data_IF_803768981524
#
_entry.id   IF_803768981524
#
_cell.length_a   1.000
_cell.length_b   1.000
_cell.length_c   1.000
_cell.angle_alpha   90.00
_cell.angle_beta   90.00
_cell.angle_gamma   90.00
#
_symmetry.space_group_name_H-M   'P 1'
#
loop_
_entity.id
_entity.type
_entity.pdbx_description
1 polymer ?
#
# COMPACT_ATOMS: atom_id res chain seq x y z
N UNK A 1 -48.18 -14.19 5.80
CA UNK A 1 -47.38 -13.91 7.11
C UNK A 1 -46.41 -15.39 7.16
N UNK A 2 -45.33 -15.52 6.60
CA UNK A 2 -44.68 -16.48 6.13
C UNK A 2 -43.17 -16.57 7.27
N UNK A 3 -43.80 -17.27 8.38
CA UNK A 3 -42.62 -17.40 9.67
C UNK A 3 -41.23 -18.08 9.26
N UNK A 4 -40.32 -17.95 9.44
CA UNK A 4 -38.65 -17.84 9.26
C UNK A 4 -38.50 -19.11 10.48
N UNK A 5 -38.34 -20.40 10.23
CA UNK A 5 -37.15 -20.87 10.99
C UNK A 5 -35.85 -20.46 11.57
N UNK A 6 -35.59 -20.64 12.90
CA UNK A 6 -34.68 -20.09 13.77
C UNK A 6 -33.49 -21.33 13.73
N UNK A 7 -32.50 -20.77 13.08
CA UNK A 7 -31.36 -21.83 12.90
C UNK A 7 -30.72 -21.84 14.31
N UNK A 8 -30.94 -22.75 15.01
CA UNK A 8 -30.22 -23.13 16.54
C UNK A 8 -29.23 -24.34 16.41
N UNK A 9 -27.74 -23.59 15.73
CA UNK A 9 -26.71 -23.85 15.55
C UNK A 9 -26.57 -25.04 16.55
N UNK A 10 -26.27 -26.33 16.60
CA UNK A 10 -26.18 -27.13 17.73
C UNK A 10 -24.68 -27.04 17.70
N UNK A 11 -24.46 -26.46 19.70
CA UNK A 11 -23.43 -26.41 20.32
C UNK A 11 -22.68 -27.99 20.56
N UNK A 12 -21.79 -28.16 19.97
CA UNK A 12 -21.43 -29.74 20.40
C UNK A 12 -19.72 -29.72 20.60
N UNK A 13 -19.05 -28.92 21.63
CA UNK A 13 -17.86 -28.55 22.17
C UNK A 13 -17.77 -29.86 23.25
N UNK A 14 -18.10 -30.99 22.91
CA UNK A 14 -17.13 -31.89 23.49
C UNK A 14 -16.19 -32.73 22.93
N UNK A 15 -14.34 -32.04 23.77
CA UNK A 15 -12.99 -32.55 23.93
C UNK A 15 -13.13 -34.27 23.74
N UNK A 16 -14.10 -35.09 24.36
CA UNK A 16 -14.55 -36.28 24.66
C UNK A 16 -15.54 -36.59 23.44
N UNK A 17 -15.09 -36.87 22.05
CA UNK A 17 -15.76 -38.07 21.53
C UNK A 17 -15.72 -39.55 21.50
N UNK A 18 -16.64 -39.82 22.37
CA UNK A 18 -16.62 -41.79 22.89
C UNK A 18 -16.46 -41.96 21.46
N UNK A 19 -15.37 -42.23 21.41
CA UNK A 19 -14.86 -43.44 20.06
C UNK A 19 -15.79 -44.70 19.43
N UNK A 20 -16.83 -44.55 18.82
CA UNK A 20 -17.35 -45.67 18.83
C UNK A 20 -16.87 -46.69 17.66
N UNK A 21 -15.89 -47.16 17.63
CA UNK A 21 -14.98 -48.01 17.23
C UNK A 21 -13.57 -48.20 17.88
N UNK A 22 -13.61 -49.53 18.37
CA UNK A 22 -11.88 -50.15 18.92
C UNK A 22 -11.05 -50.28 18.26
N UNK A 23 -10.39 -49.13 17.27
CA UNK A 23 -8.81 -49.33 16.94
C UNK A 23 -8.43 -49.65 18.12
N UNK A 24 -7.60 -50.67 17.98
CA UNK A 24 -6.24 -51.53 19.21
C UNK A 24 -5.71 -50.42 19.13
N UNK A 25 -5.63 -49.48 20.44
CA UNK A 25 -4.80 -48.42 20.44
C UNK A 25 -3.40 -49.20 20.67
N UNK A 26 -2.54 -49.09 20.04
CA UNK A 26 -1.18 -49.50 20.05
C UNK A 26 -0.36 -49.02 21.16
N UNK A 27 0.14 -49.26 21.53
CA UNK A 27 0.89 -48.77 22.64
C UNK A 27 2.40 -47.81 21.90
N UNK A 28 2.52 -46.57 21.56
CA UNK A 28 3.68 -46.20 21.29
C UNK A 28 5.03 -45.85 21.67
N UNK A 29 4.57 -46.40 23.18
CA UNK A 29 6.32 -46.95 23.73
C UNK A 29 6.88 -47.42 24.16
N UNK A 30 6.75 -48.46 22.94
CA UNK A 30 7.79 -49.72 23.19
C UNK A 30 8.52 -50.31 23.87
N UNK A 31 7.30 -50.98 25.10
CA UNK A 31 7.41 -50.85 26.21
C UNK A 31 8.26 -52.54 26.51
N UNK A 32 8.45 -53.09 25.38
CA UNK A 32 9.76 -54.01 25.13
C UNK A 32 10.99 -53.95 25.18
N UNK A 33 11.21 -52.60 24.90
CA UNK A 33 12.59 -52.14 24.90
C UNK A 33 13.61 -52.16 26.31
N UNK A 34 14.48 -52.37 26.54
CA UNK A 34 15.38 -52.29 27.84
C UNK A 34 15.54 -51.10 28.56
N UNK A 35 15.62 -49.80 27.37
CA UNK A 35 16.18 -48.84 27.44
C UNK A 35 15.19 -48.09 27.53
N UNK A 36 14.04 -47.84 27.40
CA UNK A 36 12.84 -47.35 27.60
C UNK A 36 12.22 -47.88 29.10
N UNK A 37 12.12 -49.31 29.32
CA UNK A 37 11.99 -49.66 30.85
C UNK A 37 12.78 -48.98 31.96
N UNK A 38 14.53 -48.86 31.79
CA UNK A 38 14.88 -48.20 32.56
C UNK A 38 14.73 -46.57 33.05
N UNK A 39 14.59 -45.68 31.73
CA UNK A 39 13.57 -44.23 31.66
C UNK A 39 12.80 -44.54 32.52
N UNK A 40 12.12 -45.10 32.33
CA UNK A 40 10.47 -44.85 33.30
C UNK A 40 10.94 -45.77 34.65
N UNK A 41 11.41 -46.59 34.97
CA UNK A 41 12.47 -47.00 36.42
C UNK A 41 12.64 -45.64 36.87
N UNK A 42 13.86 -45.54 36.57
CA UNK A 42 14.10 -44.28 36.90
C UNK A 42 13.36 -42.60 37.27
N UNK A 43 12.43 -42.36 36.21
CA UNK A 43 11.32 -41.49 36.55
C UNK A 43 10.48 -41.91 38.07
N UNK A 44 10.28 -42.82 38.14
CA UNK A 44 9.60 -43.13 38.71
C UNK A 44 9.99 -43.24 40.50
N UNK A 45 11.07 -43.66 40.41
CA UNK A 45 12.16 -43.58 41.48
C UNK A 45 12.40 -42.47 42.01
N UNK A 46 12.57 -41.42 40.86
CA UNK A 46 13.23 -39.61 40.82
C UNK A 46 11.75 -39.21 41.29
N UNK A 47 10.31 -39.22 41.30
CA UNK A 47 9.00 -38.62 41.59
C UNK A 47 8.96 -39.18 43.23
N UNK A 48 8.88 -40.15 43.43
CA UNK A 48 9.00 -40.64 44.46
C UNK A 48 10.11 -39.88 45.91
N UNK A 49 11.45 -39.92 45.16
CA UNK A 49 12.21 -38.82 45.95
C UNK A 49 11.90 -37.54 46.36
N UNK A 50 11.72 -37.36 45.15
CA UNK A 50 10.95 -35.54 45.09
C UNK A 50 10.00 -35.19 45.98
N UNK A 51 8.33 -36.11 46.11
CA UNK A 51 7.59 -36.46 46.76
C UNK A 51 7.92 -36.86 48.24
N UNK A 52 9.50 -36.90 48.80
CA UNK A 52 9.40 -37.86 50.00
C UNK A 52 8.64 -39.16 50.33
N UNK A 53 8.55 -40.03 49.52
CA UNK A 53 8.26 -41.46 49.99
C UNK A 53 9.10 -42.32 50.52
N UNK A 54 8.34 -42.61 51.63
CA UNK A 54 9.61 -43.25 52.62
C UNK A 54 10.32 -44.34 52.47
N UNK A 55 9.69 -45.42 51.73
CA UNK A 55 10.23 -46.75 50.99
C UNK A 55 11.14 -46.64 49.61
N UNK A 56 12.26 -46.17 49.21
CA UNK A 56 12.67 -46.22 47.99
C UNK A 56 13.76 -46.81 47.84
N UNK A 57 13.30 -48.28 46.84
CA UNK A 57 14.67 -48.76 46.67
C UNK A 57 14.22 -49.05 44.80
N UNK A 58 15.57 -49.71 44.10
CA UNK A 58 15.47 -50.06 43.00
C UNK A 58 14.80 -51.03 42.91
N UNK A 59 14.58 -52.02 43.82
CA UNK A 59 13.32 -53.58 43.84
C UNK A 59 11.94 -53.25 43.85
N UNK A 60 11.71 -52.05 44.34
CA UNK A 60 10.52 -51.17 44.66
C UNK A 60 10.22 -51.23 43.24
N UNK A 61 10.82 -50.85 41.87
CA UNK A 61 9.95 -50.64 40.38
C UNK A 61 10.62 -51.39 39.71
N UNK A 62 11.81 -52.41 39.68
CA UNK A 62 11.83 -53.56 39.44
C UNK A 62 10.86 -54.71 39.70
N UNK A 63 11.23 -55.09 40.66
CA UNK A 63 10.04 -56.52 41.05
C UNK A 63 9.52 -56.16 42.11
N UNK A 64 8.65 -55.37 42.54
CA UNK A 64 7.86 -55.00 43.49
C UNK A 64 6.93 -56.19 44.03
N UNK A 65 6.62 -56.77 44.87
CA UNK A 65 5.01 -57.47 45.68
C UNK A 65 4.34 -56.63 45.72
N UNK A 66 3.21 -57.32 45.57
CA UNK A 66 1.64 -56.74 45.36
C UNK A 66 1.39 -55.67 46.15
N UNK A 67 1.80 -55.97 47.29
CA UNK A 67 1.56 -54.89 48.76
C UNK A 67 2.19 -53.27 48.74
N UNK A 68 3.79 -53.70 47.73
CA UNK A 68 4.43 -52.94 48.16
C UNK A 68 4.13 -51.96 46.62
N UNK A 69 3.17 -52.45 45.75
CA UNK A 69 3.15 -51.92 44.39
C UNK A 69 2.09 -51.07 44.95
N UNK A 70 1.21 -51.41 45.71
CA UNK A 70 -0.20 -51.37 45.69
C UNK A 70 0.01 -49.60 46.51
N UNK A 71 1.12 -49.82 47.64
CA UNK A 71 1.03 -48.44 48.72
C UNK A 71 1.77 -47.47 47.63
N UNK A 72 2.73 -48.01 47.21
CA UNK A 72 3.24 -47.02 45.86
C UNK A 72 2.29 -46.54 44.85
N UNK A 73 1.29 -47.09 44.61
CA UNK A 73 0.10 -46.38 43.57
C UNK A 73 -1.03 -45.85 44.32
N UNK A 74 -1.16 -46.02 45.70
CA UNK A 74 -1.82 -45.07 46.37
C UNK A 74 -1.31 -44.02 46.79
N UNK A 75 0.31 -43.94 47.13
CA UNK A 75 0.77 -42.47 47.02
C UNK A 75 0.82 -41.35 46.37
N UNK A 76 1.23 -42.18 45.10
CA UNK A 76 0.91 -41.16 44.00
C UNK A 76 -0.52 -40.96 43.60
N UNK A 77 -1.56 -41.88 43.41
CA UNK A 77 -2.67 -41.05 43.49
C UNK A 77 -3.22 -40.09 44.46
N UNK A 78 -2.73 -40.02 45.32
CA UNK A 78 -2.95 -39.66 47.03
C UNK A 78 -2.94 -37.91 46.22
N UNK A 79 -1.72 -37.80 45.48
CA UNK A 79 -1.46 -36.44 45.02
C UNK A 79 -2.56 -36.03 43.70
N UNK A 80 -3.46 -36.39 43.60
CA UNK A 80 -4.96 -35.91 42.95
C UNK A 80 -5.94 -35.95 44.14
N UNK A 81 -5.98 -36.96 44.62
CA UNK A 81 -6.90 -37.18 45.41
C UNK A 81 -6.16 -37.40 46.89
N UNK A 82 -6.52 -36.12 47.99
CA UNK A 82 -5.70 -36.66 49.13
C UNK A 82 -6.08 -37.43 49.82
N UNK A 83 -7.46 -37.58 49.97
CA UNK A 83 -8.42 -38.40 51.00
C UNK A 83 -8.61 -39.95 50.40
N UNK A 84 -8.02 -40.31 48.98
CA UNK A 84 -7.95 -41.75 48.69
C UNK A 84 -7.46 -42.96 49.43
N UNK A 85 -7.64 -43.31 49.39
CA UNK A 85 -7.94 -44.80 49.78
C UNK A 85 -8.07 -46.44 49.15
N UNK A 86 -6.69 -46.94 48.72
CA UNK A 86 -6.57 -47.91 47.76
C UNK A 86 -7.02 -48.90 48.69
N UNK A 87 -8.63 -50.26 48.66
CA UNK A 87 -9.25 -51.33 49.01
C UNK A 87 -8.55 -52.46 48.29
N UNK A 88 -9.20 -52.13 46.80
CA UNK A 88 -8.37 -53.57 46.04
C UNK A 88 -8.16 -53.28 45.13
N UNK A 89 -6.85 -53.38 44.48
CA UNK A 89 -5.63 -52.58 43.31
C UNK A 89 -6.42 -53.29 42.04
N UNK A 90 -7.03 -54.90 41.87
CA UNK A 90 -7.01 -55.20 41.04
C UNK A 90 -8.68 -54.68 39.97
N UNK A 91 -9.61 -53.79 41.08
CA UNK A 91 -10.80 -53.52 40.86
C UNK A 91 -10.31 -52.20 40.63
N UNK A 92 -10.00 -51.16 41.48
CA UNK A 92 -9.83 -49.71 41.42
C UNK A 92 -8.80 -49.20 40.99
N UNK A 93 -7.46 -50.02 40.50
CA UNK A 93 -6.57 -49.13 39.50
C UNK A 93 -6.94 -49.22 37.93
N UNK A 94 -7.92 -50.21 37.44
CA UNK A 94 -8.18 -50.06 36.04
C UNK A 94 -9.33 -49.12 35.82
N UNK A 95 -10.17 -49.34 36.78
CA UNK A 95 -10.87 -48.47 37.14
C UNK A 95 -10.83 -46.80 37.37
N UNK A 96 -9.86 -46.42 37.43
CA UNK A 96 -9.54 -44.81 38.39
C UNK A 96 -8.32 -44.88 36.76
N UNK A 97 -7.93 -45.31 36.38
CA UNK A 97 -6.87 -44.91 34.47
C UNK A 97 -8.32 -45.29 33.72
N UNK A 98 -8.80 -45.60 33.99
CA UNK A 98 -10.09 -45.44 32.48
C UNK A 98 -10.96 -44.42 32.98
N UNK A 99 -11.22 -43.60 34.29
CA UNK A 99 -11.97 -42.37 35.19
C UNK A 99 -11.29 -41.07 34.58
N UNK A 100 -9.87 -41.72 34.28
CA UNK A 100 -8.64 -40.59 33.88
C UNK A 100 -8.21 -40.15 32.99
N UNK A 101 -8.97 -41.15 31.98
CA UNK A 101 -9.16 -41.53 30.38
C UNK A 101 -7.47 -41.73 29.68
N UNK A 102 -6.81 -42.43 31.18
CA UNK A 102 -5.86 -43.43 30.39
C UNK A 102 -6.44 -44.02 28.88
N UNK A 103 -5.83 -43.99 27.74
CA UNK A 103 -5.52 -44.89 26.30
C UNK A 103 -5.68 -46.01 26.45
N UNK A 104 -5.16 -46.78 27.24
CA UNK A 104 -4.75 -48.48 27.41
C UNK A 104 -5.56 -48.94 28.30
N UNK A 105 -6.05 -50.51 27.93
CA UNK A 105 -6.73 -50.83 28.69
C UNK A 105 -6.01 -51.84 29.90
N UNK A 106 -6.22 -51.34 30.87
CA UNK A 106 -5.46 -52.55 31.99
C UNK A 106 -6.49 -53.43 32.22
N UNK A 107 -6.16 -54.94 33.06
CA UNK A 107 -7.43 -56.21 32.85
C UNK A 107 -6.74 -56.37 34.26
N UNK A 108 -7.91 -56.41 34.80
CA UNK A 108 -7.56 -57.19 36.66
C UNK A 108 -6.86 -58.26 36.64
N UNK A 109 -7.02 -59.17 35.62
CA UNK A 109 -5.51 -59.95 35.35
C UNK A 109 -4.00 -59.43 35.30
N UNK A 110 -4.07 -58.58 34.91
CA UNK A 110 -2.79 -57.33 34.79
C UNK A 110 -2.17 -56.90 36.63
N UNK A 111 -3.28 -57.13 37.41
CA UNK A 111 -2.71 -56.78 38.45
C UNK A 111 -2.47 -58.19 39.33
N UNK A 112 -3.21 -58.96 39.01
CA UNK A 112 -2.60 -60.75 39.62
C UNK A 112 -0.84 -60.86 39.27
N UNK A 113 -0.25 -60.27 38.44
CA UNK A 113 0.62 -60.71 38.19
C UNK A 113 1.55 -59.25 38.18
N UNK A 114 1.74 -58.87 39.34
CA UNK A 114 2.36 -57.46 39.24
C UNK A 114 3.82 -58.43 39.60
N UNK A 115 4.86 -57.51 39.24
CA UNK A 115 6.05 -58.31 39.17
C UNK A 115 6.89 -59.16 38.18
N UNK A 116 5.70 -59.78 37.56
CA UNK A 116 6.42 -60.70 36.45
C UNK A 116 6.72 -59.60 35.45
N UNK A 117 7.96 -60.51 34.55
CA UNK A 117 8.86 -59.12 33.54
C UNK A 117 8.20 -59.12 32.38
N UNK A 118 7.27 -59.84 32.11
CA UNK A 118 5.92 -59.51 30.83
C UNK A 118 5.53 -58.43 31.35
N UNK A 119 4.62 -58.18 32.60
CA UNK A 119 3.81 -57.44 32.70
C UNK A 119 3.90 -56.30 33.57
N UNK A 120 5.31 -56.25 34.55
CA UNK A 120 5.92 -54.67 34.82
C UNK A 120 5.98 -53.43 34.30
N UNK A 121 6.67 -53.61 32.95
CA UNK A 121 6.42 -52.34 31.85
C UNK A 121 5.61 -52.35 31.18
N UNK A 122 4.16 -52.99 31.58
CA UNK A 122 2.78 -52.12 31.11
C UNK A 122 2.39 -51.61 32.50
N UNK A 123 2.96 -52.18 33.43
CA UNK A 123 2.12 -51.05 34.86
C UNK A 123 2.89 -49.91 35.31
N UNK A 124 4.51 -50.57 34.58
CA UNK A 124 5.40 -49.21 34.90
C UNK A 124 5.00 -48.31 33.79
N UNK A 125 4.55 -48.15 32.58
CA UNK A 125 3.81 -47.46 31.51
C UNK A 125 2.46 -46.54 32.17
N UNK A 126 1.89 -47.08 33.30
CA UNK A 126 0.57 -46.78 33.46
C UNK A 126 1.38 -45.29 34.66
N UNK A 127 1.91 -46.29 35.74
CA UNK A 127 2.51 -45.13 36.46
C UNK A 127 3.43 -44.06 35.98
N UNK A 128 3.94 -43.58 35.36
CA UNK A 128 4.69 -43.00 34.67
C UNK A 128 3.72 -42.48 33.68
N UNK A 129 2.96 -42.72 32.76
CA UNK A 129 1.97 -41.64 32.72
C UNK A 129 1.07 -41.06 33.15
N UNK A 130 0.77 -41.39 35.06
CA UNK A 130 -0.08 -41.13 35.83
C UNK A 130 0.72 -39.96 36.56
N UNK A 131 2.41 -40.08 37.06
CA UNK A 131 2.54 -38.94 37.07
C UNK A 131 3.01 -37.89 35.93
N UNK A 132 3.05 -38.00 34.99
CA UNK A 132 2.94 -37.03 33.37
C UNK A 132 1.61 -36.79 33.79
N UNK A 133 0.33 -37.28 33.75
CA UNK A 133 -0.59 -36.28 34.02
C UNK A 133 -0.51 -35.61 35.23
N UNK A 134 0.56 -35.95 36.84
CA UNK A 134 -0.03 -35.27 37.96
C UNK A 134 0.87 -33.66 37.69
N UNK A 135 1.91 -34.16 36.94
CA UNK A 135 3.18 -33.11 37.10
C UNK A 135 2.36 -31.61 35.86
N UNK A 136 1.54 -32.37 34.62
CA UNK A 136 0.71 -31.42 33.55
C UNK A 136 -0.15 -30.93 34.82
N UNK A 137 -0.92 -31.51 35.04
CA UNK A 137 -2.09 -30.84 36.25
C UNK A 137 -1.50 -29.73 37.40
N UNK A 138 -0.35 -29.78 37.53
CA UNK A 138 0.04 -28.86 38.90
C UNK A 138 0.75 -28.01 38.08
N UNK A 139 1.12 -28.01 36.99
CA UNK A 139 1.68 -27.13 35.82
C UNK A 139 0.52 -25.78 35.30
N UNK A 140 -0.63 -26.55 35.10
CA UNK A 140 -1.63 -26.12 34.36
C UNK A 140 -2.60 -24.88 35.44
N UNK A 141 -2.18 -23.31 35.42
CA UNK A 141 -3.07 -22.70 36.35
C UNK A 141 -4.34 -22.19 35.87
N UNK A 142 -5.49 -22.17 36.95
CA UNK A 142 -7.23 -22.39 36.58
C UNK A 142 -7.17 -21.10 35.34
N UNK A 143 -5.89 -19.93 35.64
CA UNK A 143 -6.09 -18.46 34.55
C UNK A 143 -5.94 -19.20 33.52
N UNK A 144 -4.68 -19.75 33.00
CA UNK A 144 -4.68 -20.46 31.68
C UNK A 144 -5.30 -21.53 30.86
N UNK A 145 -6.23 -21.64 31.67
CA UNK A 145 -7.86 -22.66 31.48
C UNK A 145 -8.77 -22.30 30.75
N UNK A 146 -9.10 -20.44 31.85
CA UNK A 146 -10.41 -19.15 31.75
C UNK A 146 -9.36 -19.04 30.11
N UNK A 147 -8.34 -18.15 29.70
CA UNK A 147 -7.62 -17.96 28.58
C UNK A 147 -7.43 -18.70 27.32
N UNK A 148 -7.99 -19.97 27.63
CA UNK A 148 -7.92 -20.36 26.46
C UNK A 148 -8.75 -20.52 25.57
N UNK A 149 -9.77 -19.79 25.69
CA UNK A 149 -11.14 -19.72 25.14
C UNK A 149 -11.33 -18.75 23.18
N UNK A 150 -11.37 -19.89 22.48
CA UNK A 150 -11.29 -19.04 21.00
C UNK A 150 -12.20 -17.62 20.88
N UNK A 151 -12.79 -17.47 21.58
CA UNK A 151 -14.03 -16.24 21.33
C UNK A 151 -13.53 -15.14 22.06
N UNK A 152 -12.29 -14.65 22.30
CA UNK A 152 -11.94 -13.77 22.34
C UNK A 152 -11.77 -12.83 23.48
N UNK A 153 -12.40 -13.88 24.60
CA UNK A 153 -12.94 -12.58 25.87
C UNK A 153 -12.13 -13.80 27.19
N UNK A 154 -11.43 -13.87 27.17
CA UNK A 154 -10.90 -14.94 27.95
C UNK A 154 -9.95 -14.45 29.33
N UNK A 155 -9.61 -13.01 28.93
CA UNK A 155 -9.11 -11.91 29.55
C UNK A 155 -9.98 -11.36 30.36
N UNK A 156 -11.46 -11.23 29.96
CA UNK A 156 -12.28 -10.46 31.53
C UNK A 156 -13.13 -12.10 31.36
N UNK A 157 -12.93 -12.79 31.65
CA UNK A 157 -13.33 -14.05 32.20
C UNK A 157 -12.60 -14.40 33.17
N UNK A 158 -11.03 -14.64 32.84
CA UNK A 158 -9.87 -14.44 33.87
C UNK A 158 -10.24 -13.51 35.12
N UNK A 159 -10.29 -12.56 34.53
CA UNK A 159 -10.51 -11.33 35.64
C UNK A 159 -11.83 -11.31 36.59
N UNK A 160 -12.92 -11.66 35.79
CA UNK A 160 -14.13 -11.53 36.78
C UNK A 160 -14.11 -13.41 38.07
N UNK A 161 -13.25 -14.20 37.48
CA UNK A 161 -13.31 -15.40 37.76
C UNK A 161 -12.28 -14.99 38.91
N UNK A 162 -11.07 -13.99 39.07
CA UNK A 162 -10.06 -13.74 39.89
C UNK A 162 -10.89 -12.80 40.90
N UNK A 163 -11.36 -12.08 40.40
CA UNK A 163 -12.56 -11.03 41.30
C UNK A 163 -13.53 -11.85 42.55
N UNK A 164 -14.09 -13.02 41.93
CA UNK A 164 -15.76 -13.75 42.15
C UNK A 164 -14.78 -14.60 43.32
N UNK A 165 -13.48 -15.04 43.22
CA UNK A 165 -12.93 -16.10 43.99
C UNK A 165 -12.54 -15.18 45.42
N UNK A 166 -11.83 -14.03 44.75
CA UNK A 166 -11.31 -13.27 46.25
C UNK A 166 -12.48 -12.45 46.87
N UNK A 167 -13.91 -12.54 46.47
CA UNK A 167 -14.65 -11.97 47.08
C UNK A 167 -15.29 -13.28 47.98
N UNK A 168 -15.68 -14.14 47.16
CA UNK A 168 -15.81 -15.01 47.53
C UNK A 168 -15.05 -15.58 48.75
N UNK A 169 -13.58 -15.97 49.14
CA UNK A 169 -13.18 -15.83 49.94
C UNK A 169 -13.13 -15.04 51.08
N UNK A 170 -13.13 -14.05 50.90
CA UNK A 170 -13.66 -12.91 52.01
C UNK A 170 -15.14 -13.55 52.75
N UNK A 171 -16.00 -13.58 51.87
CA UNK A 171 -17.09 -14.23 52.53
C UNK A 171 -17.19 -15.35 53.22
N UNK A 172 -16.07 -16.17 52.69
CA UNK A 172 -15.82 -17.53 53.67
C UNK A 172 -14.87 -16.81 54.85
N UNK A 173 -14.37 -16.16 54.58
CA UNK A 173 -13.46 -15.71 56.03
C UNK A 173 -14.45 -15.08 56.75
N UNK A 174 -15.39 -13.91 56.94
CA UNK A 174 -16.04 -13.60 57.53
C UNK A 174 -17.85 -13.58 56.90
N UNK A 175 -18.58 -14.71 57.08
CA UNK A 175 -19.78 -14.87 56.33
C UNK A 175 -20.80 -13.73 57.12
N UNK A 176 -20.82 -12.58 58.09
CA UNK A 176 -21.19 -11.91 58.87
C UNK A 176 -21.34 -10.48 57.78
N UNK A 177 -20.18 -10.48 56.93
CA UNK A 177 -20.15 -9.81 56.06
C UNK A 177 -21.27 -9.34 55.20
N UNK A 178 -21.89 -10.71 54.48
CA UNK A 178 -22.92 -10.10 53.98
C UNK A 178 -22.19 -10.11 52.16
N UNK A 179 -23.57 -10.10 51.43
CA UNK A 179 -23.17 -9.67 49.54
C UNK A 179 -23.19 -7.97 49.38
N UNK A 180 -22.65 -7.22 50.31
CA UNK A 180 -22.95 -5.77 49.85
C UNK A 180 -21.99 -5.73 49.46
N UNK A 181 -21.95 -4.61 48.56
CA UNK A 181 -21.03 -4.19 47.47
C UNK A 181 -20.09 -3.22 47.77
N UNK A 182 -20.84 -2.76 49.51
CA UNK A 182 -19.94 -1.57 50.04
C UNK A 182 -18.61 -2.38 50.99
N UNK A 183 -18.99 -3.49 50.83
CA UNK A 183 -18.07 -5.07 51.60
C UNK A 183 -16.76 -5.19 51.11
N UNK A 184 -17.02 -5.25 49.81
CA UNK A 184 -16.11 -5.67 49.03
C UNK A 184 -14.94 -3.86 47.84
N UNK A 185 -14.88 -3.09 48.71
CA UNK A 185 -14.49 -1.98 48.10
C UNK A 185 -12.92 -2.34 47.41
N UNK A 186 -11.87 -3.04 48.32
CA UNK A 186 -10.28 -2.86 48.45
C UNK A 186 -10.81 -3.76 46.99
N UNK A 187 -11.48 -5.48 47.11
CA UNK A 187 -11.37 -5.95 46.07
C UNK A 187 -11.94 -5.23 44.46
N UNK A 188 -13.00 -4.30 44.83
CA UNK A 188 -13.79 -3.54 43.43
C UNK A 188 -12.01 -2.45 42.82
N UNK A 189 -11.41 -2.06 43.85
CA UNK A 189 -10.60 -0.85 43.86
C UNK A 189 -9.52 -1.59 43.05
N UNK A 190 -9.34 -2.82 43.40
CA UNK A 190 -8.00 -3.53 42.46
C UNK A 190 -8.53 -4.29 41.74
N UNK A 191 -10.24 -4.56 41.05
CA UNK A 191 -10.65 -4.87 39.99
C UNK A 191 -10.50 -3.42 38.96
N UNK A 192 -10.94 -2.75 39.14
CA UNK A 192 -10.94 -1.04 38.67
C UNK A 192 -9.16 -0.59 37.94
N UNK A 193 -8.31 -0.76 38.76
CA UNK A 193 -7.40 -0.20 38.86
C UNK A 193 -6.33 -1.70 37.75
N UNK A 194 -6.69 -3.24 37.68
CA UNK A 194 -6.46 -3.31 36.68
C UNK A 194 -6.84 -3.68 35.52
N UNK A 195 -8.34 -2.88 35.32
CA UNK A 195 -9.13 -2.82 34.03
C UNK A 195 -8.62 -1.12 33.59
N UNK A 196 -7.98 -0.40 34.12
CA UNK A 196 -7.39 0.89 33.72
C UNK A 196 -6.18 0.52 33.16
N UNK A 197 -5.43 0.57 34.17
CA UNK A 197 -3.96 0.16 33.67
C UNK A 197 -4.19 -1.21 32.30
N UNK A 198 -4.86 -1.87 31.79
CA UNK A 198 -5.02 -2.66 30.75
C UNK A 198 -5.79 -2.15 29.82
N UNK A 199 -7.04 -0.99 30.07
CA UNK A 199 -7.63 -0.42 29.43
C UNK A 199 -7.45 0.94 29.20
N UNK A 200 -5.77 1.38 28.82
CA UNK A 200 -5.42 2.50 28.07
C UNK A 200 -5.88 2.61 26.87
N UNK A 201 -7.07 2.14 26.45
CA UNK A 201 -8.04 2.64 25.53
C UNK A 201 -8.47 3.85 25.16
N UNK A 202 -8.88 4.35 26.17
CA UNK A 202 -9.03 5.85 26.39
C UNK A 202 -8.07 6.73 25.64
N UNK A 203 -6.91 6.42 26.25
CA UNK A 203 -5.69 7.47 25.95
C UNK A 203 -5.44 7.08 24.28
N UNK A 204 -5.74 6.09 23.91
CA UNK A 204 -5.16 4.97 21.81
C UNK A 204 -6.64 5.42 21.61
N UNK A 205 -7.64 5.85 21.85
CA UNK A 205 -8.86 6.55 21.24
C UNK A 205 -8.67 7.72 20.53
N UNK A 206 -8.19 8.74 22.35
CA UNK A 206 -7.61 9.98 21.84
C UNK A 206 -6.55 10.09 20.84
N UNK A 207 -5.34 9.00 21.20
CA UNK A 207 -4.54 9.71 20.15
C UNK A 207 -4.92 9.10 18.74
N UNK A 208 -5.81 8.28 18.81
CA UNK A 208 -6.62 8.02 16.86
C UNK A 208 -7.07 9.08 16.73
N UNK A 209 -8.12 9.47 17.18
CA UNK A 209 -8.73 10.86 16.98
C UNK A 209 -7.84 11.68 16.64
N UNK A 210 -6.98 12.22 17.38
CA UNK A 210 -6.24 13.27 16.78
C UNK A 210 -5.28 12.51 15.50
N UNK A 211 -4.94 11.77 15.50
CA UNK A 211 -4.23 11.27 14.28
C UNK A 211 -5.59 11.01 12.64
N UNK A 212 -6.93 11.12 13.11
CA UNK A 212 -8.02 11.29 12.41
C UNK A 212 -7.88 12.97 11.86
N UNK A 213 -8.12 13.66 13.05
CA UNK A 213 -8.20 15.12 12.79
C UNK A 213 -7.01 15.71 11.89
N UNK A 214 -5.44 15.20 12.40
CA UNK A 214 -4.13 15.37 11.18
C UNK A 214 -4.10 14.85 9.65
N UNK A 215 -4.95 13.45 9.53
CA UNK A 215 -4.94 12.64 8.03
C UNK A 215 -6.07 13.85 7.35
N UNK A 216 -6.89 14.02 8.17
CA UNK A 216 -8.17 14.73 7.15
C UNK A 216 -7.71 16.31 6.94
N UNK A 217 -6.98 16.89 7.77
CA UNK A 217 -6.25 18.52 7.58
C UNK A 217 -5.53 17.78 6.35
N UNK A 218 -4.44 17.28 6.23
CA UNK A 218 -3.69 16.66 4.89
C UNK A 218 -4.23 16.46 4.01
N UNK A 219 -5.60 15.67 3.88
CA UNK A 219 -6.45 14.86 2.64
C UNK A 219 -6.32 16.59 2.20
N UNK A 220 -7.10 17.45 2.92
CA UNK A 220 -8.09 18.78 2.40
C UNK A 220 -7.12 19.77 2.03
N UNK A 221 -5.46 19.67 2.37
CA UNK A 221 -4.48 20.78 1.83
C UNK A 221 -3.90 19.65 0.48
N UNK A 222 -3.71 18.27 0.06
CA UNK A 222 -3.66 17.74 -1.01
C UNK A 222 -5.09 18.10 -2.51
N UNK A 223 -6.07 18.16 -1.88
CA UNK A 223 -7.43 18.25 -2.70
C UNK A 223 -7.07 19.55 -3.46
N UNK A 224 -6.45 20.72 -2.39
CA UNK A 224 -6.33 22.20 -2.76
C UNK A 224 -5.06 22.09 -3.87
N UNK A 225 -4.46 21.49 -3.67
CA UNK A 225 -2.60 21.43 -4.51
C UNK A 225 -3.30 20.96 -5.65
N UNK A 226 -3.88 19.51 -5.36
CA UNK A 226 -4.93 19.11 -6.84
C UNK A 226 -5.41 19.75 -7.67
N UNK A 227 -6.34 20.69 -6.76
CA UNK A 227 -7.19 22.09 -8.00
C UNK A 227 -6.20 23.50 -8.57
N UNK A 228 -4.95 23.51 -8.23
CA UNK A 228 -4.20 24.30 -8.46
C UNK A 228 -3.26 23.79 -10.08
N UNK A 229 -3.04 22.47 -9.96
CA UNK A 229 -2.61 21.46 -10.64
C UNK A 229 -3.25 21.21 -11.59
N UNK A 230 -4.53 21.17 -11.45
CA UNK A 230 -5.68 21.16 -12.89
C UNK A 230 -5.64 22.36 -13.36
N UNK A 231 -5.78 23.23 -12.76
CA UNK A 231 -5.65 24.67 -13.52
C UNK A 231 -4.26 24.65 -14.31
N UNK A 232 -3.50 24.37 -13.70
CA UNK A 232 -1.95 24.38 -14.24
C UNK A 232 -1.90 23.54 -15.91
N UNK A 233 -2.44 22.57 -15.14
CA UNK A 233 -2.32 21.44 -16.53
C UNK A 233 -3.49 22.16 -17.86
N UNK A 234 -4.57 22.80 -17.64
CA UNK A 234 -5.35 23.01 -18.24
C UNK A 234 -4.50 24.28 -19.32
N UNK A 235 -3.71 25.38 -18.12
CA UNK A 235 -3.01 26.45 -18.79
C UNK A 235 -1.73 25.65 -19.96
N UNK A 236 -0.99 24.64 -19.64
CA UNK A 236 -0.31 24.38 -20.36
C UNK A 236 -0.64 24.05 -21.49
N UNK A 237 -1.52 23.10 -21.60
CA UNK A 237 -2.59 22.78 -22.97
C UNK A 237 -2.79 23.81 -23.88
N UNK A 238 -3.35 24.77 -23.33
CA UNK A 238 -3.62 26.35 -23.95
C UNK A 238 -2.79 26.93 -24.96
N UNK A 239 -1.71 26.85 -23.86
CA UNK A 239 -0.40 27.32 -24.16
C UNK A 239 0.35 26.66 -25.44
N UNK A 240 0.47 25.46 -25.21
CA UNK A 240 1.07 24.30 -26.18
C UNK A 240 0.03 24.41 -27.67
N UNK A 241 -1.27 24.64 -27.33
CA UNK A 241 -1.89 25.11 -28.61
C UNK A 241 -1.60 25.80 -29.41
N UNK A 242 -1.40 26.99 -28.17
CA UNK A 242 -1.18 28.91 -28.84
C UNK A 242 0.88 28.45 -29.76
N UNK A 243 1.31 27.56 -28.95
CA UNK A 243 2.50 27.50 -29.68
C UNK A 243 2.60 27.05 -30.45
N UNK A 244 1.96 25.79 -31.31
CA UNK A 244 1.41 25.49 -32.93
C UNK A 244 1.10 26.11 -33.46
N UNK A 245 -0.13 26.92 -33.51
CA UNK A 245 -0.77 27.89 -34.01
C UNK A 245 0.01 29.03 -34.49
N UNK A 246 1.29 29.67 -33.33
CA UNK A 246 2.37 30.49 -33.73
C UNK A 246 3.61 29.76 -34.53
N UNK A 247 3.59 28.18 -34.63
CA UNK A 247 4.61 27.53 -35.19
C UNK A 247 4.32 27.56 -36.94
N UNK A 248 3.11 27.23 -36.90
CA UNK A 248 2.30 27.47 -38.44
C UNK A 248 2.31 28.55 -39.03
N UNK A 249 1.91 29.69 -38.35
CA UNK A 249 1.82 30.75 -38.54
C UNK A 249 3.45 31.45 -39.33
N UNK A 250 4.35 30.86 -38.40
CA UNK A 250 5.89 31.24 -38.60
C UNK A 250 6.47 30.62 -40.14
N UNK A 251 5.67 29.64 -40.11
CA UNK A 251 6.19 28.85 -41.38
C UNK A 251 5.62 29.49 -42.73
N UNK A 252 4.14 29.57 -42.86
CA UNK A 252 3.70 30.50 -44.06
C UNK A 252 4.44 31.70 -43.91
N UNK A 253 4.56 32.81 -43.15
CA UNK A 253 5.76 33.54 -43.32
C UNK A 253 6.53 33.32 -44.22
N UNK A 254 7.35 32.26 -43.63
CA UNK A 254 8.93 31.32 -44.29
C UNK A 254 8.10 31.81 -45.91
N UNK A 255 7.08 31.09 -46.08
CA UNK A 255 7.29 30.30 -47.64
C UNK A 255 6.96 31.91 -48.35
N UNK A 256 5.82 32.88 -47.76
CA UNK A 256 5.62 34.12 -48.19
C UNK A 256 6.77 34.78 -49.06
N UNK A 257 7.90 34.75 -47.49
CA UNK A 257 8.89 35.51 -47.75
C UNK A 257 9.92 35.00 -48.97
N UNK A 258 9.82 33.91 -49.14
CA UNK A 258 10.23 32.58 -49.83
C UNK A 258 9.78 33.38 -51.33
N UNK A 259 8.77 33.09 -51.44
CA UNK A 259 7.97 34.00 -53.24
C UNK A 259 8.13 35.12 -53.02
N UNK A 260 8.07 36.12 -52.48
CA UNK A 260 8.47 37.56 -52.89
C UNK A 260 10.24 37.67 -52.67
N UNK A 261 10.69 36.56 -52.44
CA UNK A 261 12.69 36.89 -53.11
C UNK A 261 12.84 36.11 -54.01
N UNK A 262 11.78 35.44 -54.55
CA UNK A 262 11.46 34.94 -55.77
C UNK A 262 11.45 36.12 -57.08
N UNK A 263 9.99 36.42 -56.61
CA UNK A 263 9.43 37.89 -57.35
C UNK A 263 10.41 38.55 -57.60
N UNK A 264 11.01 39.47 -56.79
CA UNK A 264 11.86 39.73 -56.66
C UNK A 264 13.53 39.76 -57.73
N UNK A 265 13.79 38.61 -57.37
CA UNK A 265 15.05 38.12 -58.27
C UNK A 265 14.62 38.04 -59.93
N UNK A 266 13.33 37.96 -60.40
CA UNK A 266 12.92 37.62 -61.32
C UNK A 266 12.69 39.34 -62.09
N UNK A 267 12.28 40.38 -61.23
CA UNK A 267 12.22 41.41 -61.74
C UNK A 267 13.20 42.39 -61.82
N UNK A 268 14.27 41.83 -60.69
CA UNK A 268 16.10 42.53 -61.22
C UNK A 268 16.33 42.13 -62.75
N UNK A 269 16.30 40.62 -63.18
CA UNK A 269 16.42 39.95 -64.14
C UNK A 269 15.85 40.90 -65.28
N UNK A 270 14.52 41.09 -65.12
CA UNK A 270 13.87 41.75 -66.10
C UNK A 270 14.67 43.27 -66.31
N UNK A 271 14.50 44.13 -65.15
CA UNK A 271 15.24 45.29 -65.55
C UNK A 271 16.73 44.46 -66.16
N UNK A 272 17.63 44.22 -65.74
CA UNK A 272 18.71 43.82 -66.34
C UNK A 272 18.71 43.68 -67.72
N UNK A 273 17.54 42.68 -67.91
CA UNK A 273 17.50 42.37 -69.65
C UNK A 273 16.96 43.91 -70.69
N UNK A 274 16.53 44.79 -69.53
CA UNK A 274 15.77 46.14 -70.27
C UNK A 274 17.17 46.89 -70.60
N UNK A 275 17.69 47.36 -69.57
CA UNK A 275 19.22 48.13 -69.37
C UNK A 275 19.74 47.82 -70.41
N UNK A 276 20.04 46.38 -70.56
CA UNK A 276 20.87 46.02 -72.18
C UNK A 276 20.04 46.60 -73.34
N UNK A 277 18.53 46.09 -73.43
CA UNK A 277 18.35 46.41 -74.84
C UNK A 277 18.21 48.09 -74.84
N UNK A 278 17.95 48.68 -73.83
CA UNK A 278 18.16 50.57 -73.70
C UNK A 278 19.41 50.98 -74.37
N UNK A 279 20.95 50.30 -73.84
CA UNK A 279 22.01 50.40 -73.96
C UNK A 279 22.22 50.18 -75.78
N UNK A 280 21.69 48.86 -76.40
CA UNK A 280 21.70 48.79 -77.92
C UNK A 280 21.16 49.72 -78.61
N UNK A 281 19.73 50.28 -78.10
CA UNK A 281 18.99 51.14 -78.71
C UNK A 281 19.49 52.70 -78.75
N UNK A 282 19.91 53.24 -77.86
CA UNK A 282 20.91 54.10 -77.45
C UNK A 282 22.14 54.37 -78.46
N UNK A 283 22.92 53.19 -78.93
CA UNK A 283 23.98 53.10 -79.57
C UNK A 283 23.60 53.14 -81.09
N UNK A 284 22.50 52.43 -81.83
CA UNK A 284 21.73 52.33 -82.67
C UNK A 284 21.56 53.87 -83.19
N UNK A 285 20.76 54.81 -82.33
CA UNK A 285 20.13 56.00 -82.11
C UNK A 285 21.68 57.02 -82.67
N UNK A 286 22.74 56.77 -82.22
CA UNK A 286 23.78 57.65 -82.42
C UNK A 286 24.45 57.41 -83.73
N UNK A 287 24.24 55.88 -83.60
CA UNK A 287 24.70 55.39 -85.66
C UNK A 287 23.91 56.25 -86.54
N UNK A 288 22.46 56.14 -86.10
CA UNK A 288 21.70 56.80 -87.17
C UNK A 288 21.94 58.64 -87.02
N UNK A 289 22.04 58.85 -85.86
CA UNK A 289 22.40 60.56 -85.83
C UNK A 289 23.61 61.09 -86.92
N UNK A 290 24.73 59.90 -86.61
CA UNK A 290 26.06 60.14 -87.47
C UNK A 290 25.52 59.88 -89.09
N UNK A 291 24.49 58.84 -89.06
CA UNK A 291 24.46 58.84 -90.43
C UNK A 291 23.43 60.10 -91.10
N UNK A 292 23.08 60.77 -90.31
CA UNK A 292 22.29 62.00 -90.33
C UNK A 292 23.06 63.43 -90.55
N UNK A 293 23.81 63.13 -89.74
CA UNK A 293 25.10 64.11 -90.17
C UNK A 293 25.79 63.93 -91.40
N UNK A 294 25.69 63.06 -91.74
CA UNK A 294 26.58 62.84 -93.20
C UNK A 294 25.99 62.78 -94.54
N UNK A 295 24.33 62.94 -94.36
CA UNK A 295 23.38 63.75 -95.81
C UNK A 295 22.86 65.25 -95.94
N UNK A 296 23.16 66.03 -96.90
CA UNK A 296 22.94 66.98 -97.55
C UNK A 296 21.20 66.94 -97.69
N UNK A 297 20.55 67.54 -97.48
CA UNK A 297 19.03 67.75 -96.72
C UNK A 297 18.24 68.70 -97.93
N UNK A 298 17.65 68.39 -98.59
CA UNK A 298 16.49 69.38 -99.49
C UNK A 298 16.07 69.62 -98.74
N UNK A 299 15.14 70.82 -99.14
CA UNK A 299 13.92 71.78 -98.17
C UNK A 299 12.72 71.27 -97.66
N UNK A 300 12.42 69.81 -98.56
CA UNK A 300 10.56 69.43 -98.17
C UNK A 300 11.10 68.04 -97.12
N UNK A 301 12.19 67.36 -97.03
CA UNK A 301 12.88 66.48 -95.82
C UNK A 301 12.82 67.45 -94.52
N UNK A 302 13.13 68.24 -94.85
CA UNK A 302 13.79 69.17 -93.42
C UNK A 302 12.35 69.62 -92.40
N UNK A 303 11.42 69.77 -93.42
CA UNK A 303 9.78 69.99 -92.82
C UNK A 303 9.50 68.84 -92.11
N UNK A 304 9.31 67.47 -93.37
CA UNK A 304 8.64 66.41 -92.38
C UNK A 304 9.96 65.90 -91.48
N UNK A 305 11.00 66.31 -91.65
CA UNK A 305 11.72 65.77 -90.08
C UNK A 305 11.46 66.87 -89.38
N UNK A 306 10.86 68.19 -89.21
CA UNK A 306 10.72 69.02 -88.29
C UNK A 306 9.29 68.34 -87.44
N UNK A 307 8.34 67.77 -88.17
CA UNK A 307 6.57 66.93 -87.57
C UNK A 307 7.61 65.74 -86.66
N UNK A 308 8.16 65.18 -87.93
CA UNK A 308 8.90 63.83 -86.72
C UNK A 308 9.94 63.92 -85.41
N UNK A 309 9.99 65.24 -85.32
CA UNK A 309 10.94 65.85 -84.53
C UNK A 309 9.83 66.16 -83.01
N UNK A 310 8.41 67.19 -83.99
CA UNK A 310 7.51 67.27 -82.97
C UNK A 310 7.08 65.77 -82.63
N UNK A 311 6.78 65.57 -83.13
CA UNK A 311 6.27 63.81 -82.80
C UNK A 311 6.82 62.93 -82.09
N UNK A 312 7.84 63.01 -82.12
CA UNK A 312 8.95 62.44 -81.25
C UNK A 312 9.20 63.21 -79.98
N UNK A 313 9.21 64.44 -80.03
CA UNK A 313 9.09 65.21 -78.44
C UNK A 313 7.78 64.89 -77.89
N UNK A 314 6.57 65.07 -78.45
CA UNK A 314 5.57 64.38 -77.97
C UNK A 314 5.35 63.04 -77.35
N UNK A 315 5.79 62.25 -77.89
CA UNK A 315 6.23 61.06 -77.38
C UNK A 315 6.95 61.38 -76.06
N UNK A 316 8.04 61.81 -76.66
CA UNK A 316 9.04 61.81 -74.90
C UNK A 316 8.40 62.14 -73.43
N UNK A 317 7.41 63.31 -74.07
CA UNK A 317 6.73 64.27 -73.17
C UNK A 317 5.49 63.06 -72.28
N UNK A 318 4.95 62.47 -73.49
CA UNK A 318 3.72 61.32 -72.77
C UNK A 318 4.77 60.07 -72.14
N UNK A 319 5.66 59.69 -72.86
CA UNK A 319 6.75 58.60 -71.78
C UNK A 319 6.98 59.10 -70.86
N UNK A 320 7.32 60.53 -70.33
CA UNK A 320 8.02 61.14 -69.17
C UNK A 320 6.91 61.27 -68.10
N UNK A 321 5.73 61.29 -68.95
CA UNK A 321 4.42 61.59 -67.92
C UNK A 321 4.15 60.03 -67.35
N UNK A 322 4.49 59.24 -68.29
CA UNK A 322 4.17 57.76 -67.69
C UNK A 322 5.24 57.20 -66.48
N UNK A 323 5.81 57.56 -66.72
CA UNK A 323 7.11 57.54 -65.77
C UNK A 323 7.19 58.25 -64.41
N UNK A 324 6.74 59.35 -64.77
CA UNK A 324 6.57 60.31 -63.63
C UNK A 324 5.45 59.72 -62.60
N UNK A 325 4.10 59.02 -63.43
CA UNK A 325 3.28 58.34 -62.52
C UNK A 325 3.68 56.99 -61.85
N UNK A 326 4.22 56.25 -62.89
CA UNK A 326 4.63 54.94 -62.01
C UNK A 326 5.59 55.80 -60.39
N UNK A 327 6.32 56.80 -61.12
CA UNK A 327 7.18 56.97 -59.81
C UNK A 327 6.48 57.51 -58.45
N UNK A 328 5.35 58.09 -58.51
CA UNK A 328 4.39 58.48 -58.12
C UNK A 328 3.15 57.61 -56.75
N UNK A 329 3.53 56.54 -57.90
CA UNK A 329 2.61 55.31 -57.53
C UNK A 329 3.96 54.49 -56.44
N UNK A 330 4.82 54.17 -57.37
CA UNK A 330 5.97 53.61 -56.50
C UNK A 330 6.40 54.20 -55.35
N UNK A 331 6.21 55.46 -55.12
CA UNK A 331 6.36 56.13 -53.57
C UNK A 331 4.89 56.05 -52.82
N UNK A 332 3.82 56.09 -53.52
CA UNK A 332 2.56 55.56 -52.50
C UNK A 332 2.70 53.95 -51.84
N UNK A 333 2.98 53.61 -53.21
CA UNK A 333 3.23 51.85 -52.22
C UNK A 333 4.78 51.90 -51.38
N UNK A 334 5.46 52.58 -51.33
CA UNK A 334 6.76 52.33 -50.39
C UNK A 334 5.99 53.32 -49.24
N UNK A 335 5.61 53.85 -49.20
CA UNK A 335 4.84 54.87 -47.95
C UNK A 335 3.93 53.68 -47.33
N UNK A 336 2.75 53.47 -47.98
CA UNK A 336 1.75 51.99 -47.55
C UNK A 336 3.15 50.82 -46.85
N UNK A 337 4.09 50.40 -47.21
CA UNK A 337 4.73 49.71 -46.64
C UNK A 337 5.35 49.95 -45.49
N UNK A 338 5.92 51.38 -45.33
CA UNK A 338 6.40 51.47 -44.80
C UNK A 338 5.73 51.71 -43.32
N UNK A 339 4.71 52.13 -43.43
CA UNK A 339 3.19 52.37 -42.11
C UNK A 339 3.30 50.83 -41.62
N UNK A 340 3.17 50.10 -42.68
CA UNK A 340 2.39 48.53 -42.10
C UNK A 340 3.82 48.13 -41.53
N UNK A 341 5.29 47.81 -42.18
CA UNK A 341 6.40 48.04 -41.36
C UNK A 341 6.36 48.35 -39.91
N UNK A 342 5.67 49.36 -39.87
CA UNK A 342 6.38 50.34 -38.39
C UNK A 342 4.97 49.60 -37.76
N UNK A 343 3.63 49.57 -37.63
CA UNK A 343 2.68 48.92 -37.33
C UNK A 343 2.87 47.36 -36.74
N UNK A 344 3.72 46.59 -37.59
CA UNK A 344 4.27 45.27 -37.13
C UNK A 344 5.07 45.34 -35.83
N UNK A 345 6.06 46.12 -36.76
CA UNK A 345 6.90 46.39 -35.63
C UNK A 345 6.71 47.11 -33.54
N UNK A 346 5.58 48.12 -34.05
CA UNK A 346 5.06 48.42 -32.47
C UNK A 346 3.63 46.93 -31.99
N UNK A 347 3.38 46.08 -32.81
CA UNK A 347 2.55 45.14 -32.55
C UNK A 347 3.98 43.87 -32.09
N UNK A 348 4.55 43.81 -32.53
CA UNK A 348 5.63 42.98 -31.79
C UNK A 348 6.57 43.71 -30.73
N UNK A 349 6.72 44.68 -30.71
CA UNK A 349 7.27 45.40 -29.60
C UNK A 349 6.17 45.40 -28.39
N UNK A 350 5.03 45.39 -28.42
CA UNK A 350 3.93 45.04 -27.43
C UNK A 350 3.61 43.86 -27.08
N UNK A 351 3.78 42.94 -27.95
CA UNK A 351 3.61 41.41 -27.64
C UNK A 351 5.51 41.04 -27.16
N UNK A 352 6.17 41.68 -26.89
CA UNK A 352 7.05 41.13 -25.97
C UNK A 352 7.22 41.29 -24.89
N UNK A 353 6.78 43.04 -24.45
CA UNK A 353 6.40 43.32 -23.42
C UNK A 353 5.20 42.80 -22.55
N UNK A 354 4.25 41.79 -23.61
CA UNK A 354 3.01 41.58 -22.82
C UNK A 354 3.79 40.22 -21.76
N UNK A 355 4.62 39.49 -23.21
CA UNK A 355 5.10 38.42 -23.17
C UNK A 355 6.31 38.30 -21.57
N UNK A 356 7.32 39.42 -21.47
CA UNK A 356 7.88 39.75 -20.35
C UNK A 356 7.09 39.97 -19.03
N UNK A 357 6.32 40.73 -19.13
CA UNK A 357 5.14 40.73 -18.10
C UNK A 357 4.48 39.51 -17.68
N UNK A 358 3.97 38.75 -18.15
CA UNK A 358 3.72 37.87 -17.99
C UNK A 358 4.59 36.61 -17.31
N UNK A 359 6.25 36.40 -17.84
CA UNK A 359 7.35 36.08 -17.61
C UNK A 359 7.50 36.71 -15.88
N UNK A 360 7.24 37.91 -15.94
CA UNK A 360 8.01 38.05 -14.78
C UNK A 360 6.85 37.66 -13.89
N UNK A 361 5.37 37.46 -13.94
CA UNK A 361 4.22 36.89 -12.98
C UNK A 361 4.81 35.84 -12.57
N UNK A 362 5.09 34.88 -13.60
CA UNK A 362 4.45 33.52 -13.30
C UNK A 362 6.48 33.03 -12.66
N UNK A 363 7.30 33.26 -13.11
CA UNK A 363 8.64 33.53 -12.64
C UNK A 363 9.07 33.63 -11.34
N UNK A 364 8.38 34.85 -10.83
CA UNK A 364 8.49 35.29 -9.13
C UNK A 364 9.54 35.48 -8.59
N UNK A 365 10.45 36.66 -9.60
CA UNK A 365 11.46 37.42 -9.00
C UNK A 365 10.52 38.17 -8.28
N UNK A 366 10.92 38.13 -6.78
CA UNK A 366 11.08 39.19 -5.84
C UNK A 366 12.15 40.66 -6.48
#
# INVERSE_FOLDING_TARGET
MSGVPSTASKRSSSFFKSISNPVVVMDPRNLSDRHVQQQMQRKVLQYLRDENYPQISEKLVKNPTKTEFARMFEFIFQQLAPDFTLRKIEDEMPRLFRTIGYPLQLKPSTMQTIGAAHTMPHLLGAITWLIDLIQMTGEISPQDLLLANEEGDGQRRSLAYGYMVRCYKKYCSNPALGFNMDNYKDENNVLLQLVEEREDIASQEAELDAQIVTLTEEITELHKDKGELDKLQTSTKVLEEDLKKMQTFKDEQQETLGEEKKKKESLEDRIQQYNVMIASLKEKLSAKEKQLAAQSMTGEEARALRVRKEELKARIEIANKERQNIELENDRILSVNFKEASQLRERYRAFIRTFEDVSRMVCGTY
#
